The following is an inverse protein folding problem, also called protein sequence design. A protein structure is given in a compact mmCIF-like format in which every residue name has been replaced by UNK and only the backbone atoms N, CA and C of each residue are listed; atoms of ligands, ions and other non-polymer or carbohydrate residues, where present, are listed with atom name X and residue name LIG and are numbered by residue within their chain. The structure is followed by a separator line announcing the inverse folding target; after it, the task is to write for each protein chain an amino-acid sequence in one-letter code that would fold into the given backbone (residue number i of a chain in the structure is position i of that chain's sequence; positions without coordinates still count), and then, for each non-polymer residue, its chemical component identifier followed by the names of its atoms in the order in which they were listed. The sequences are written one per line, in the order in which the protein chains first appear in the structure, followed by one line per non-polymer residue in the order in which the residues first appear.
data_IF_900211792862
#
_entry.id   IF_900211792862
#
_cell.length_a   1.000
_cell.length_b   1.000
_cell.length_c   1.000
_cell.angle_alpha   90.00
_cell.angle_beta   90.00
_cell.angle_gamma   90.00
#
_symmetry.space_group_name_H-M   'P 1'
#
loop_
_entity.id
_entity.type
_entity.pdbx_description
1 polymer ?
#
# COMPACT_ATOMS: atom_id res chain seq x y z
N UNK A 1 -9.34 19.90 -32.44
CA UNK A 1 -7.74 18.85 -31.88
C UNK A 1 -7.53 20.13 -31.46
N UNK A 2 -6.48 19.75 -30.51
CA UNK A 2 -5.61 20.76 -29.56
C UNK A 2 -3.92 20.33 -30.19
N UNK A 3 -3.52 21.47 -30.38
CA UNK A 3 -2.23 20.74 -31.11
C UNK A 3 -1.46 20.54 -29.41
N UNK A 4 -0.68 19.89 -29.87
CA UNK A 4 0.81 19.41 -29.25
C UNK A 4 1.26 20.40 -28.34
N UNK A 5 2.06 20.19 -27.32
CA UNK A 5 3.04 21.23 -26.74
C UNK A 5 4.35 21.48 -27.93
N UNK A 6 4.64 20.63 -28.37
CA UNK A 6 5.72 20.84 -29.14
C UNK A 6 5.05 21.68 -30.65
N UNK A 7 4.17 21.53 -31.45
CA UNK A 7 3.55 22.10 -32.24
C UNK A 7 3.11 23.70 -31.40
N UNK A 8 2.70 23.72 -30.82
CA UNK A 8 2.40 25.09 -29.87
C UNK A 8 4.09 25.87 -30.36
N UNK A 9 5.37 25.19 -29.37
CA UNK A 9 6.48 25.93 -29.35
C UNK A 9 7.09 26.03 -30.58
N UNK A 10 6.78 25.09 -31.71
CA UNK A 10 7.31 25.42 -33.20
C UNK A 10 6.01 26.62 -33.57
N UNK A 11 5.09 26.65 -33.47
CA UNK A 11 4.46 27.65 -33.99
C UNK A 11 4.97 29.18 -33.61
N UNK A 12 4.89 29.48 -32.55
CA UNK A 12 5.28 30.59 -31.60
C UNK A 12 6.87 30.86 -31.71
N UNK A 13 7.66 30.16 -32.15
CA UNK A 13 8.95 30.40 -32.11
C UNK A 13 9.11 30.75 -33.81
N UNK A 14 8.50 30.31 -34.98
CA UNK A 14 8.86 30.35 -36.21
C UNK A 14 9.54 29.15 -36.72
N UNK A 15 9.80 27.74 -35.81
CA UNK A 15 11.00 26.98 -36.06
C UNK A 15 9.53 25.82 -36.93
N UNK A 16 10.20 24.89 -37.73
CA UNK A 16 10.23 23.68 -37.53
C UNK A 16 9.94 22.69 -36.27
N UNK A 17 9.28 21.58 -35.97
CA UNK A 17 9.05 20.97 -35.33
C UNK A 17 10.36 20.29 -34.60
N UNK A 18 11.07 19.84 -35.67
CA UNK A 18 12.42 18.72 -35.47
C UNK A 18 13.38 20.04 -34.68
N UNK A 19 12.83 21.55 -35.45
CA UNK A 19 14.28 22.46 -35.02
C UNK A 19 13.83 22.93 -33.55
N UNK A 20 12.71 23.02 -33.04
CA UNK A 20 11.82 23.32 -31.80
C UNK A 20 12.15 22.36 -30.60
N UNK A 21 12.37 20.81 -31.20
CA UNK A 21 12.42 19.74 -30.29
C UNK A 21 13.98 19.69 -29.97
N UNK A 22 15.33 19.99 -31.23
CA UNK A 22 16.53 20.13 -31.10
C UNK A 22 16.57 20.98 -30.25
N UNK A 23 16.08 21.65 -30.47
CA UNK A 23 16.42 23.59 -29.34
C UNK A 23 16.14 23.32 -27.88
N UNK A 24 15.06 22.73 -27.66
CA UNK A 24 14.63 22.33 -26.47
C UNK A 24 15.70 21.18 -25.56
N UNK A 25 15.76 20.09 -26.28
CA UNK A 25 16.88 19.12 -25.98
C UNK A 25 18.14 19.98 -25.83
N UNK A 26 18.41 20.75 -25.89
CA UNK A 26 19.76 21.14 -26.23
C UNK A 26 20.03 21.99 -24.64
N UNK A 27 18.95 22.40 -24.28
CA UNK A 27 18.56 23.33 -23.57
C UNK A 27 18.29 22.75 -22.44
N UNK A 28 18.07 21.17 -21.99
CA UNK A 28 17.71 20.02 -20.89
C UNK A 28 15.62 20.43 -20.69
N UNK A 29 15.14 21.21 -21.83
CA UNK A 29 13.90 21.82 -21.92
C UNK A 29 13.02 20.52 -22.17
N UNK A 30 12.50 19.69 -21.33
CA UNK A 30 11.76 18.38 -21.70
C UNK A 30 10.12 19.13 -21.31
N UNK A 31 8.95 18.35 -22.20
CA UNK A 31 7.55 18.07 -22.01
C UNK A 31 7.49 17.87 -20.49
N UNK A 32 6.82 18.25 -19.94
CA UNK A 32 6.50 18.25 -18.18
C UNK A 32 5.44 16.38 -18.34
N UNK A 33 6.10 15.54 -17.62
CA UNK A 33 6.14 13.98 -17.73
C UNK A 33 4.45 14.09 -17.20
N UNK A 34 3.67 13.80 -18.05
CA UNK A 34 2.18 13.35 -16.97
C UNK A 34 2.69 13.19 -15.70
N UNK A 35 1.66 13.58 -14.72
CA UNK A 35 2.00 12.56 -13.21
C UNK A 35 1.49 11.42 -13.38
N UNK A 36 2.36 10.65 -12.87
CA UNK A 36 2.34 9.33 -12.89
C UNK A 36 1.64 9.09 -11.74
N UNK A 37 0.19 8.48 -12.53
CA UNK A 37 -0.88 7.97 -11.45
C UNK A 37 -0.77 7.17 -10.24
N UNK A 38 -1.56 7.74 -8.86
CA UNK A 38 -1.25 7.20 -7.65
C UNK A 38 -0.86 6.23 -7.72
N UNK A 39 -0.16 5.43 -7.24
CA UNK A 39 0.15 3.72 -6.97
C UNK A 39 -1.08 3.49 -6.25
N UNK A 40 -1.70 1.68 -6.83
CA UNK A 40 -2.63 1.45 -6.30
C UNK A 40 -1.71 0.41 -5.23
N UNK A 41 -2.24 -0.01 -4.27
CA UNK A 41 -1.53 -0.36 -2.77
C UNK A 41 -3.09 -1.96 -2.89
N UNK A 42 -2.77 -3.39 -2.94
CA UNK A 42 -3.74 -4.15 -2.37
C UNK A 42 -3.20 -5.07 -1.95
N UNK A 43 -4.17 -5.02 -0.45
CA UNK A 43 -3.25 -6.70 0.32
C UNK A 43 -3.90 -8.06 -0.09
N UNK A 44 -2.93 -8.79 -0.35
CA UNK A 44 -3.55 -10.06 -1.13
C UNK A 44 -3.16 -11.23 0.12
N UNK A 45 -2.21 -10.86 1.44
CA UNK A 45 -2.59 -12.01 2.32
C UNK A 45 -1.93 -11.17 3.77
N UNK A 46 -2.48 -11.63 5.21
CA UNK A 46 -2.20 -11.38 6.50
C UNK A 46 -1.33 -12.22 7.03
N UNK A 47 -0.30 -13.15 7.33
CA UNK A 47 -0.53 -14.03 8.06
C UNK A 47 0.98 -13.65 9.62
N UNK A 48 0.78 -14.21 10.89
CA UNK A 48 1.59 -13.81 11.43
C UNK A 48 1.17 -15.14 12.52
N UNK A 49 2.21 -15.19 13.64
CA UNK A 49 2.45 -16.30 14.52
C UNK A 49 3.17 -15.66 15.95
N UNK A 50 2.86 -16.49 16.83
CA UNK A 50 3.87 -15.77 18.19
C UNK A 50 2.83 -16.71 19.01
N UNK A 51 3.40 -16.08 20.24
CA UNK A 51 2.92 -16.48 21.77
C UNK A 51 2.02 -15.55 22.62
N UNK A 52 1.10 -15.55 22.89
CA UNK A 52 0.58 -14.82 24.25
C UNK A 52 1.36 -14.71 25.49
N UNK A 53 1.70 -13.75 26.62
CA UNK A 53 3.32 -13.69 27.39
C UNK A 53 1.89 -13.31 28.42
N UNK A 54 1.89 -13.89 29.70
CA UNK A 54 0.93 -13.52 30.72
C UNK A 54 0.08 -14.88 30.86
N UNK A 55 -1.06 -14.48 31.36
CA UNK A 55 -2.22 -15.44 32.08
C UNK A 55 -2.74 -16.39 30.86
N UNK A 56 -2.48 -16.05 29.77
CA UNK A 56 -3.21 -17.22 28.31
C UNK A 56 -1.66 -17.06 27.94
N UNK A 57 -1.74 -18.48 27.36
CA UNK A 57 0.06 -19.11 26.98
C UNK A 57 -0.41 -19.48 25.34
N UNK A 58 -1.23 -19.52 25.04
CA UNK A 58 -2.04 -19.95 23.84
C UNK A 58 -1.11 -19.02 22.80
N UNK A 59 -0.92 -20.29 21.60
CA UNK A 59 0.04 -20.07 20.78
C UNK A 59 -0.91 -19.17 19.49
N UNK A 60 -0.70 -18.16 18.84
CA UNK A 60 -1.11 -17.27 18.04
C UNK A 60 -0.77 -18.18 16.58
N UNK A 61 -1.80 -17.96 15.80
CA UNK A 61 -1.50 -18.71 14.33
C UNK A 61 -2.44 -18.30 13.23
N UNK A 62 -2.32 -16.96 12.81
CA UNK A 62 -3.61 -16.32 12.17
C UNK A 62 -3.11 -16.17 10.49
N UNK A 63 -3.93 -16.54 9.86
CA UNK A 63 -3.60 -16.73 8.48
C UNK A 63 -5.33 -16.06 7.87
N UNK A 64 -4.68 -14.70 7.22
CA UNK A 64 -5.60 -14.31 5.62
C UNK A 64 -5.47 -13.98 4.78
N UNK A 65 -5.60 -14.98 4.14
CA UNK A 65 -5.58 -15.43 2.38
C UNK A 65 -6.28 -14.97 1.23
N UNK A 66 -6.37 -14.83 0.03
CA UNK A 66 -6.77 -14.63 -1.27
C UNK A 66 -7.92 -13.76 -0.81
N UNK A 67 -7.20 -12.86 -0.09
CA UNK A 67 -7.54 -10.89 -0.30
C UNK A 67 -7.66 -10.28 -1.69
N UNK A 68 -8.74 -9.91 -2.32
CA UNK A 68 -8.62 -8.86 -3.25
C UNK A 68 -8.93 -7.44 -3.26
N UNK A 69 -9.28 -6.81 -4.78
CA UNK A 69 -10.03 -5.46 -4.53
C UNK A 69 -10.97 -6.00 -4.28
N UNK A 70 -11.85 -5.10 -3.05
CA UNK A 70 -12.99 -4.85 -3.16
C UNK A 70 -13.40 -4.72 -1.39
N UNK A 71 -14.47 -5.09 -0.67
CA UNK A 71 -14.33 -4.82 0.73
C UNK A 71 -14.60 -5.98 1.47
N UNK A 72 -13.91 -6.43 2.74
CA UNK A 72 -13.44 -7.14 3.38
C UNK A 72 -13.44 -6.86 4.54
N UNK A 73 -14.06 -7.73 5.58
CA UNK A 73 -14.52 -7.72 7.00
C UNK A 73 -13.70 -8.84 8.04
N UNK A 74 -12.64 -7.69 8.76
CA UNK A 74 -12.16 -8.75 9.95
C UNK A 74 -13.85 -8.87 11.00
N UNK A 75 -14.28 -10.01 11.37
CA UNK A 75 -15.28 -10.15 12.53
C UNK A 75 -14.78 -11.44 13.10
N UNK A 76 -15.70 -11.01 14.50
CA UNK A 76 -15.40 -11.97 15.55
C UNK A 76 -16.87 -13.05 15.49
N UNK A 77 -16.85 -14.01 15.69
CA UNK A 77 -18.02 -15.42 16.31
C UNK A 77 -17.89 -15.38 18.03
N UNK A 78 -19.01 -14.58 18.57
CA UNK A 78 -18.84 -15.18 20.00
C UNK A 78 -19.78 -15.88 20.00
N UNK A 79 -19.61 -16.83 20.81
CA UNK A 79 -20.29 -17.71 21.46
C UNK A 79 -20.40 -17.57 22.84
N UNK A 80 -22.00 -17.13 23.17
CA UNK A 80 -22.30 -17.03 25.07
C UNK A 80 -21.32 -15.61 25.69
N UNK A 81 -22.54 -14.76 25.75
CA UNK A 81 -22.57 -13.95 27.47
C UNK A 81 -21.06 -13.05 27.55
N UNK A 82 -19.90 -13.27 27.39
CA UNK A 82 -18.71 -12.39 27.84
C UNK A 82 -17.99 -12.40 26.19
N UNK A 83 -17.40 -11.43 25.38
CA UNK A 83 -17.45 -11.51 24.25
C UNK A 83 -16.44 -10.14 24.34
N UNK A 84 -15.69 -9.43 24.94
CA UNK A 84 -14.72 -8.67 24.52
C UNK A 84 -13.86 -9.34 23.44
N UNK A 85 -14.24 -10.23 21.93
CA UNK A 85 -13.47 -10.48 21.66
C UNK A 85 -11.82 -9.79 20.61
N UNK A 86 -10.96 -9.92 21.84
CA UNK A 86 -9.54 -9.26 21.66
C UNK A 86 -8.98 -9.21 20.16
N UNK A 87 -8.16 -9.22 19.82
CA UNK A 87 -7.56 -8.76 17.97
C UNK A 87 -8.26 -8.12 16.44
N UNK A 88 -9.14 -8.08 16.58
CA UNK A 88 -9.81 -7.40 14.97
C UNK A 88 -8.97 -6.27 14.98
N UNK A 89 -8.57 -4.99 15.55
CA UNK A 89 -7.64 -3.69 15.55
C UNK A 89 -6.58 -3.79 15.52
N UNK A 90 -5.94 -5.24 16.52
CA UNK A 90 -4.72 -5.78 16.03
C UNK A 90 -4.54 -6.26 14.50
N UNK A 91 -5.34 -6.75 14.02
CA UNK A 91 -5.06 -7.61 12.35
C UNK A 91 -4.84 -6.45 11.62
N UNK A 92 -5.70 -5.25 11.62
CA UNK A 92 -5.16 -4.07 10.66
C UNK A 92 -4.28 -3.46 11.10
N UNK A 93 -3.78 -3.28 12.04
CA UNK A 93 -2.04 -2.75 12.93
C UNK A 93 -1.50 -3.53 12.68
N UNK A 94 -1.19 -4.64 12.44
CA UNK A 94 -0.08 -4.96 11.82
C UNK A 94 -0.04 -5.23 10.41
N UNK A 95 -1.00 -4.97 9.52
CA UNK A 95 -0.84 -4.64 8.74
C UNK A 95 0.04 -3.34 8.21
N UNK A 96 -0.84 -2.53 8.99
CA UNK A 96 -0.33 -1.08 8.96
C UNK A 96 1.23 -1.13 9.90
N UNK A 97 1.34 -1.46 10.38
CA UNK A 97 2.64 -1.97 10.93
C UNK A 97 3.79 -2.29 9.93
N UNK A 98 3.40 -3.41 8.90
CA UNK A 98 4.42 -3.74 7.84
C UNK A 98 4.60 -2.79 6.87
N UNK A 99 3.79 -1.81 6.31
CA UNK A 99 3.88 -1.13 5.44
C UNK A 99 4.38 0.21 5.77
N UNK A 100 4.42 0.43 6.95
CA UNK A 100 5.14 1.82 7.80
C UNK A 100 6.35 1.17 7.98
N UNK A 101 6.73 0.28 8.64
CA UNK A 101 8.17 0.56 9.17
C UNK A 101 7.76 -0.01 11.06
N UNK A 102 7.23 1.16 11.10
CA UNK A 102 7.04 1.31 12.54
C UNK A 102 5.27 1.22 13.29
N UNK A 103 5.57 0.93 14.63
CA UNK A 103 3.87 0.98 14.92
C UNK A 103 3.21 2.11 15.39
N UNK A 104 1.91 1.86 15.23
CA UNK A 104 1.01 3.58 15.55
C UNK A 104 0.24 3.21 16.33
N UNK A 105 -0.91 2.56 16.22
CA UNK A 105 -1.96 1.71 16.92
C UNK A 105 -1.53 0.11 17.53
N UNK A 106 -0.32 -0.05 17.28
CA UNK A 106 -0.04 -1.81 17.84
C UNK A 106 0.26 -1.97 19.05
N UNK A 107 -0.18 -2.38 20.01
CA UNK A 107 -0.02 -2.51 21.45
C UNK A 107 1.20 -2.98 21.84
N UNK A 108 2.08 -2.61 22.42
CA UNK A 108 3.32 -3.20 22.78
C UNK A 108 3.64 -4.38 23.30
N UNK A 109 2.98 -4.70 23.87
CA UNK A 109 2.23 -5.96 24.38
C UNK A 109 2.03 -7.05 22.94
N UNK A 110 0.91 -6.85 22.17
CA UNK A 110 0.77 -6.96 21.55
C UNK A 110 1.56 -7.55 20.22
N UNK A 111 2.44 -6.91 20.30
CA UNK A 111 4.03 -6.83 19.10
C UNK A 111 4.58 -7.76 19.99
N UNK A 112 4.90 -7.78 21.27
CA UNK A 112 5.57 -8.96 22.02
C UNK A 112 5.54 -10.05 21.56
N UNK A 113 4.02 -10.19 21.56
CA UNK A 113 3.59 -11.63 21.66
C UNK A 113 4.05 -12.08 19.80
N UNK A 114 4.32 -11.49 19.30
CA UNK A 114 4.50 -12.00 17.87
C UNK A 114 6.01 -11.91 17.82
N UNK A 115 6.54 -13.36 16.86
CA UNK A 115 7.60 -14.08 16.72
C UNK A 115 7.70 -13.91 14.97
N UNK A 116 6.79 -14.01 14.12
CA UNK A 116 6.93 -13.54 12.95
C UNK A 116 5.25 -12.97 11.81
N UNK A 117 6.15 -12.45 11.11
CA UNK A 117 4.57 -11.61 10.74
C UNK A 117 5.11 -11.45 9.01
N UNK A 118 4.38 -11.86 7.99
CA UNK A 118 4.13 -11.71 6.32
C UNK A 118 2.99 -10.49 6.41
N UNK A 119 3.24 -9.46 5.53
CA UNK A 119 1.83 -9.34 4.59
C UNK A 119 2.26 -9.11 3.27
N UNK A 120 1.37 -9.79 2.36
CA UNK A 120 1.53 -9.59 1.20
C UNK A 120 1.00 -8.94 0.42
N UNK A 121 0.87 -7.52 -1.02
CA UNK A 121 0.42 -7.27 -1.32
C UNK A 121 1.14 -6.85 -2.86
N UNK A 122 0.00 -6.12 -3.92
CA UNK A 122 0.81 -5.90 -5.31
C UNK A 122 0.56 -4.37 -5.31
N UNK A 123 1.17 -3.65 -6.06
CA UNK A 123 1.98 -2.81 -6.73
C UNK A 123 1.19 -2.30 -7.55
N UNK A 124 -0.06 -1.57 -7.93
CA UNK A 124 -0.40 -1.36 -9.82
C UNK A 124 -0.75 -2.62 -10.49
N UNK A 125 -1.32 -3.24 -9.71
CA UNK A 125 -1.66 -4.82 -9.82
C UNK A 125 -0.70 -5.95 -10.64
N UNK A 126 0.58 -5.47 -10.34
CA UNK A 126 1.68 -5.88 -10.04
C UNK A 126 2.51 -6.41 -9.01
N UNK A 127 2.77 -7.80 -9.34
CA UNK A 127 3.37 -8.76 -7.91
C UNK A 127 4.70 -8.15 -7.54
#
# INVERSE_FOLDING_TARGET
MTMSWLETVSNRAGLSVEQAEASLHRRGISADRATRPTPTLTITSVKFRGKKQGKLTDPIDFSWSDLSSGVWAVTSHGNTGKSNLVGKSSVLEIILWCLRGEPKGLQDDVRSWLDWVRVSFNLDERQ
#
